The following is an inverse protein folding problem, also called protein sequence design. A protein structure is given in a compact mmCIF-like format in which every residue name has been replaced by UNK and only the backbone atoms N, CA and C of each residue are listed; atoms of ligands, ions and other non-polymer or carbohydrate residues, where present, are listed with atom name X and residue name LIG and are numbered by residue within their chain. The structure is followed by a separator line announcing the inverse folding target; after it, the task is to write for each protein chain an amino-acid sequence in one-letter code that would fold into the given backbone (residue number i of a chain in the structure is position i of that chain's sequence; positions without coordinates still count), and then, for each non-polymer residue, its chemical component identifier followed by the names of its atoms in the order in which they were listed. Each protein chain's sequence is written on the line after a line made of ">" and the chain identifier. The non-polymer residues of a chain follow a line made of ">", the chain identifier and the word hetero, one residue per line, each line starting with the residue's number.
data_IF_118649971486
#
_entry.id   IF_118649971486
#
_cell.length_a   1.000
_cell.length_b   1.000
_cell.length_c   1.000
_cell.angle_alpha   90.00
_cell.angle_beta   90.00
_cell.angle_gamma   90.00
#
_symmetry.space_group_name_H-M   'P 1'
#
loop_
_entity.id
_entity.type
_entity.pdbx_description
1 polymer ?
#
# COMPACT_ATOMS: atom_id res chain seq x y z
N UNK A 1 2.09 -3.64 -1.52
CA UNK A 1 2.05 -4.68 -0.97
C UNK A 1 0.22 -5.75 -2.13
N UNK A 2 -0.47 -4.84 -2.56
CA UNK A 2 -1.65 -5.91 -3.02
C UNK A 2 -0.63 -6.96 -3.94
N UNK A 3 -0.07 -6.91 -5.40
CA UNK A 3 0.55 -6.90 -6.27
C UNK A 3 1.26 -8.26 -5.85
N UNK A 4 2.18 -8.14 -4.49
CA UNK A 4 2.51 -9.14 -3.95
C UNK A 4 2.15 -9.88 -3.61
N UNK A 5 0.45 -9.74 -2.56
CA UNK A 5 -0.04 -11.02 -2.36
C UNK A 5 -1.11 -11.48 -3.35
N UNK A 6 -1.22 -10.72 -4.87
CA UNK A 6 -1.41 -11.14 -6.02
C UNK A 6 -0.54 -12.13 -6.67
N UNK A 7 0.91 -11.89 -6.58
CA UNK A 7 1.92 -12.99 -7.16
C UNK A 7 2.43 -13.94 -6.38
N UNK A 8 1.66 -13.95 -4.86
CA UNK A 8 2.25 -15.24 -4.24
C UNK A 8 0.77 -15.87 -4.31
N UNK A 9 -0.23 -15.77 -4.49
CA UNK A 9 -1.33 -15.99 -4.75
C UNK A 9 -1.33 -17.03 -6.75
N UNK A 10 -1.06 -16.40 -7.37
CA UNK A 10 -0.70 -16.76 -8.79
C UNK A 10 0.14 -17.64 -8.73
N UNK A 11 1.41 -17.91 -7.58
CA UNK A 11 2.46 -19.44 -7.83
C UNK A 11 1.53 -20.52 -7.40
N UNK A 12 0.60 -20.23 -5.79
CA UNK A 12 0.36 -21.13 -5.70
C UNK A 12 -1.02 -21.87 -5.85
N UNK A 13 -1.41 -21.10 -7.04
CA UNK A 13 -2.71 -21.80 -7.74
C UNK A 13 -2.57 -22.33 -9.40
N UNK A 14 -1.36 -21.52 -10.20
CA UNK A 14 -1.22 -21.66 -11.66
C UNK A 14 0.26 -21.95 -11.96
N UNK A 15 -0.41 -23.33 -12.35
CA UNK A 15 1.31 -24.01 -12.75
C UNK A 15 2.24 -23.33 -14.44
N UNK A 16 0.88 -22.88 -14.79
CA UNK A 16 1.06 -22.04 -16.19
C UNK A 16 1.60 -20.65 -15.94
N UNK A 17 1.81 -20.42 -15.20
CA UNK A 17 2.25 -18.93 -13.85
C UNK A 17 3.63 -19.01 -14.29
N UNK A 18 4.67 -20.58 -14.06
CA UNK A 18 5.94 -20.41 -14.14
C UNK A 18 6.31 -20.60 -15.52
N UNK A 19 5.65 -20.23 -16.76
CA UNK A 19 6.51 -20.39 -17.58
C UNK A 19 6.77 -18.56 -17.76
N UNK A 20 8.12 -18.72 -17.61
CA UNK A 20 8.65 -17.18 -17.55
C UNK A 20 8.15 -16.18 -18.18
N UNK A 21 8.00 -16.25 -19.41
CA UNK A 21 7.77 -15.15 -20.61
C UNK A 21 6.03 -14.55 -19.75
N UNK A 22 5.24 -15.40 -19.67
CA UNK A 22 4.03 -14.97 -18.70
C UNK A 22 3.85 -14.07 -17.34
N UNK A 23 4.93 -14.71 -16.72
CA UNK A 23 5.19 -14.07 -15.18
C UNK A 23 5.93 -12.67 -15.55
N UNK A 24 6.61 -12.70 -16.14
CA UNK A 24 7.58 -11.62 -16.83
C UNK A 24 6.73 -9.94 -17.40
N UNK A 25 5.59 -10.60 -17.93
CA UNK A 25 4.72 -9.52 -18.36
C UNK A 25 3.35 -9.41 -17.32
N UNK A 26 2.95 -10.27 -16.65
CA UNK A 26 2.29 -10.18 -15.29
C UNK A 26 2.68 -9.36 -14.05
N UNK A 27 4.03 -9.78 -13.91
CA UNK A 27 4.88 -8.76 -12.64
C UNK A 27 4.89 -7.09 -13.42
N UNK A 28 5.50 -6.99 -14.70
CA UNK A 28 5.42 -5.87 -15.24
C UNK A 28 3.81 -4.86 -14.76
N UNK A 29 2.44 -5.55 -15.56
CA UNK A 29 1.54 -5.47 -15.36
C UNK A 29 0.88 -5.02 -14.36
N UNK A 30 1.20 -5.46 -13.09
CA UNK A 30 0.69 -5.71 -11.82
C UNK A 30 1.44 -4.59 -10.97
N UNK A 31 2.92 -3.91 -11.67
CA UNK A 31 3.45 -3.24 -10.88
C UNK A 31 3.17 -1.73 -11.96
N UNK A 32 2.71 -1.43 -12.98
CA UNK A 32 2.96 -0.28 -13.67
C UNK A 32 0.99 0.17 -13.73
N UNK A 33 0.44 -1.05 -13.57
CA UNK A 33 -1.48 -0.41 -13.29
C UNK A 33 -1.76 0.60 -11.92
N UNK A 34 -1.10 0.22 -11.21
CA UNK A 34 -1.08 1.26 -9.63
C UNK A 34 -0.65 2.12 -9.89
N UNK A 35 0.48 2.49 -10.65
CA UNK A 35 1.11 4.15 -11.26
C UNK A 35 0.15 5.15 -11.67
N UNK A 36 -0.75 4.09 -13.08
CA UNK A 36 -1.42 4.49 -14.07
C UNK A 36 -2.44 5.19 -13.33
N UNK A 37 -3.08 4.53 -12.68
CA UNK A 37 -5.09 4.08 -12.17
C UNK A 37 -4.22 5.38 -10.72
N UNK A 38 -3.23 5.18 -10.03
CA UNK A 38 -3.14 6.51 -9.30
C UNK A 38 -2.85 8.25 -9.83
N UNK A 39 -2.24 8.02 -10.92
CA UNK A 39 -1.63 9.47 -11.40
C UNK A 39 -3.63 9.77 -12.26
N UNK A 40 -4.40 8.58 -12.45
CA UNK A 40 -5.38 8.80 -12.98
C UNK A 40 -6.22 9.70 -12.14
N UNK A 41 -5.75 9.20 -10.77
CA UNK A 41 -7.49 9.72 -9.50
C UNK A 41 -7.00 11.13 -9.27
N UNK A 42 -5.60 10.66 -8.95
CA UNK A 42 -4.75 11.82 -7.82
C UNK A 42 -4.80 13.43 -8.69
N UNK A 43 -4.46 13.37 -9.74
CA UNK A 43 -3.82 14.60 -10.10
C UNK A 43 -4.88 15.44 -10.54
N UNK A 44 -6.20 14.85 -11.41
CA UNK A 44 -7.29 15.87 -11.05
C UNK A 44 -7.18 16.44 -9.90
N UNK A 45 -7.40 15.88 -8.77
CA UNK A 45 -8.14 16.33 -7.70
C UNK A 45 -7.19 17.08 -6.84
N UNK A 46 -6.08 16.61 -6.96
CA UNK A 46 -4.47 17.94 -6.99
C UNK A 46 -4.46 19.32 -7.53
N UNK A 47 -5.03 18.89 -9.00
CA UNK A 47 -5.24 20.32 -9.70
C UNK A 47 -6.37 21.05 -9.36
N UNK A 48 -7.47 20.39 -9.07
CA UNK A 48 -8.65 21.29 -8.11
C UNK A 48 -8.59 21.57 -7.03
N UNK A 49 -7.62 21.22 -6.22
CA UNK A 49 -7.13 21.16 -5.18
C UNK A 49 -6.59 22.57 -4.92
N UNK A 50 -5.34 22.78 -5.95
CA UNK A 50 -4.45 24.34 -6.29
C UNK A 50 -5.34 24.81 -6.82
N UNK A 51 -6.42 25.02 -7.52
CA UNK A 51 -7.27 26.03 -8.25
C UNK A 51 -8.30 26.78 -7.01
N UNK A 52 -8.28 25.93 -5.98
CA UNK A 52 -9.49 26.94 -5.16
C UNK A 52 -8.22 27.72 -4.11
N UNK A 53 -7.02 27.50 -4.48
CA UNK A 53 -6.32 28.02 -3.30
C UNK A 53 -5.63 29.49 -4.08
N UNK A 54 -5.66 29.58 -5.12
CA UNK A 54 -5.13 30.53 -6.20
C UNK A 54 -4.26 31.59 -6.23
N UNK A 55 -5.14 32.27 -4.88
CA UNK A 55 -4.90 33.66 -4.10
C UNK A 55 -3.72 33.73 -3.12
N UNK A 56 -3.43 32.81 -2.51
CA UNK A 56 -2.13 32.54 -1.45
C UNK A 56 -0.80 31.48 -1.65
N UNK A 57 -0.73 31.43 -3.08
CA UNK A 57 0.39 30.55 -3.49
C UNK A 57 1.92 31.02 -3.40
N UNK A 58 2.03 32.40 -3.11
CA UNK A 58 3.68 33.05 -2.48
C UNK A 58 3.87 32.67 -0.80
N UNK A 59 2.53 32.52 -0.01
CA UNK A 59 3.24 32.45 1.52
C UNK A 59 2.76 31.38 2.00
N UNK A 60 1.73 30.65 1.28
CA UNK A 60 1.92 29.09 2.20
C UNK A 60 1.23 28.06 0.73
N UNK A 61 1.58 26.61 0.86
CA UNK A 61 1.11 25.42 -0.61
C UNK A 61 0.00 24.71 1.13
N UNK A 62 -1.07 25.35 0.98
CA UNK A 62 -2.21 25.06 1.41
C UNK A 62 -3.07 23.84 0.18
N UNK A 63 -3.15 22.82 -0.04
CA UNK A 63 -3.94 22.21 -0.79
C UNK A 63 -5.37 22.01 0.32
N UNK A 64 -6.46 22.64 0.00
CA UNK A 64 -7.68 22.85 0.29
C UNK A 64 -8.80 21.48 -0.52
N UNK A 65 -8.54 20.12 0.29
CA UNK A 65 -9.69 19.02 0.09
C UNK A 65 -10.70 19.03 1.05
N UNK A 66 -11.48 19.61 0.84
CA UNK A 66 -12.70 19.85 1.66
C UNK A 66 -14.16 18.42 1.11
N UNK A 67 -14.77 18.11 2.26
CA UNK A 67 -15.75 17.32 1.95
C UNK A 67 -16.06 16.29 0.95
N UNK A 68 -17.02 16.92 -0.26
CA UNK A 68 -17.15 15.84 -1.30
C UNK A 68 -15.43 14.93 -1.98
N UNK A 69 -14.64 16.15 -2.12
CA UNK A 69 -13.27 15.41 -2.48
C UNK A 69 -12.28 14.46 -1.76
N UNK A 70 -12.49 14.99 -0.63
CA UNK A 70 -11.78 13.97 0.61
C UNK A 70 -12.55 12.49 0.70
N UNK A 71 -13.97 12.35 0.15
CA UNK A 71 -15.14 11.45 0.27
C UNK A 71 -14.47 10.52 -0.70
N UNK A 72 -14.50 11.33 -2.31
CA UNK A 72 -14.32 10.75 -3.17
C UNK A 72 -13.16 9.75 -3.49
N UNK A 73 -11.63 10.88 -3.13
CA UNK A 73 -10.46 10.05 -2.27
C UNK A 73 -10.26 8.58 -1.82
N UNK A 74 -11.09 8.64 -0.38
CA UNK A 74 -10.95 8.03 0.27
C UNK A 74 -12.02 6.39 0.08
N UNK A 75 -12.91 6.77 -1.34
CA UNK A 75 -13.65 5.70 -1.52
C UNK A 75 -13.40 5.47 -2.84
N UNK A 76 -12.29 5.69 -3.52
CA UNK A 76 -11.52 5.51 -4.74
C UNK A 76 -10.70 4.38 -4.64
N UNK A 77 -9.94 5.82 -3.85
CA UNK A 77 -8.50 5.09 -3.22
C UNK A 77 -8.39 3.99 -2.04
N UNK A 78 -8.60 4.69 -0.88
CA UNK A 78 -8.33 3.55 0.31
C UNK A 78 -8.92 2.65 0.72
N UNK A 79 -10.28 2.66 0.61
CA UNK A 79 -11.47 1.73 1.46
C UNK A 79 -11.47 0.56 0.06
N UNK A 80 -11.65 0.86 -1.04
CA UNK A 80 -11.53 -0.36 -1.82
C UNK A 80 -9.90 -1.42 -1.66
N UNK A 81 -8.66 -0.19 -1.59
CA UNK A 81 -7.42 -1.31 -1.77
C UNK A 81 -7.32 -1.84 -0.55
N UNK A 82 -7.81 -1.46 0.88
CA UNK A 82 -7.91 -1.84 1.94
C UNK A 82 -8.35 -3.16 2.28
N UNK A 83 -9.67 -2.96 1.64
CA UNK A 83 -10.36 -3.98 1.99
C UNK A 83 -9.67 -5.40 0.80
N UNK A 84 -9.08 -5.30 -0.07
CA UNK A 84 -8.70 -6.00 -1.41
C UNK A 84 -7.68 -6.34 -0.83
N UNK A 85 -6.80 -5.72 -0.21
CA UNK A 85 -5.99 -5.99 0.59
C UNK A 85 -6.14 -7.27 1.69
N UNK A 86 -6.66 -6.81 2.33
CA UNK A 86 -7.36 -8.05 3.94
C UNK A 86 -7.50 -9.41 3.06
N UNK A 87 -8.65 -9.11 2.35
CA UNK A 87 -9.10 -10.18 1.23
C UNK A 87 -8.21 -10.95 0.70
N UNK A 88 -7.15 -10.68 0.32
CA UNK A 88 -5.81 -10.99 -0.73
C UNK A 88 -5.37 -11.71 0.84
N UNK A 89 -4.86 -11.39 1.27
CA UNK A 89 -4.23 -11.50 2.50
C UNK A 89 -4.69 -12.79 3.30
N UNK A 90 -5.91 -12.84 3.66
CA UNK A 90 -6.71 -13.89 3.79
C UNK A 90 -6.95 -15.38 2.88
N UNK A 91 -7.18 -14.66 2.18
CA UNK A 91 -6.41 -15.41 0.79
C UNK A 91 -5.70 -16.55 0.47
N UNK A 92 -4.52 -15.74 0.60
CA UNK A 92 -2.80 -16.10 0.74
C UNK A 92 -2.69 -17.19 2.03
N UNK A 93 -3.23 -16.73 2.80
CA UNK A 93 -2.94 -17.17 3.79
C UNK A 93 -4.19 -18.67 4.15
N UNK A 94 -4.95 -18.69 3.47
CA UNK A 94 -6.16 -20.06 3.65
C UNK A 94 -5.81 -21.33 2.55
N UNK A 95 -5.23 -20.26 1.31
CA UNK A 95 -4.61 -20.85 0.14
C UNK A 95 -3.48 -21.78 0.61
N UNK A 96 -2.05 -21.19 1.09
CA UNK A 96 -1.22 -21.94 1.92
C UNK A 96 -1.39 -22.74 2.91
N UNK A 97 -2.22 -22.68 4.08
CA UNK A 97 -2.64 -24.07 4.65
C UNK A 97 -3.15 -24.93 4.19
N UNK A 98 -4.08 -25.05 3.01
CA UNK A 98 -4.49 -25.87 2.26
C UNK A 98 -3.63 -26.60 1.59
N UNK A 99 -2.97 -25.71 0.75
CA UNK A 99 -1.83 -27.00 -0.18
C UNK A 99 -0.17 -27.05 0.36
N UNK A 100 0.18 -26.62 1.90
CA UNK A 100 1.10 -26.87 2.28
C UNK A 100 1.56 -28.31 2.54
N UNK A 101 0.57 -29.61 2.72
CA UNK A 101 0.84 -30.33 2.61
C UNK A 101 1.10 -31.20 1.09
N UNK A 102 0.40 -31.00 0.13
CA UNK A 102 0.09 -31.15 -1.28
C UNK A 102 1.68 -31.01 -1.86
N UNK A 103 2.13 -29.29 -1.61
CA UNK A 103 3.48 -28.89 -2.37
C UNK A 103 4.31 -28.67 -1.33
N UNK A 104 5.22 -29.60 -1.33
CA UNK A 104 6.50 -29.28 -1.03
C UNK A 104 7.82 -28.62 -1.47
N UNK A 105 6.84 -28.75 -2.96
CA UNK A 105 8.33 -27.73 -4.05
C UNK A 105 7.10 -27.01 -4.87
N UNK A 106 7.78 -25.46 -4.74
CA UNK A 106 6.55 -24.52 -5.77
C UNK A 106 6.73 -25.23 -7.37
N UNK A 107 6.19 -24.96 -8.12
CA UNK A 107 6.27 -25.11 -9.90
C UNK A 107 7.69 -24.79 -10.45
N UNK A 108 8.35 -23.97 -9.30
CA UNK A 108 9.34 -23.65 -10.01
C UNK A 108 11.02 -25.24 -9.45
N UNK A 109 10.47 -25.60 -8.62
CA UNK A 109 11.60 -26.54 -7.95
C UNK A 109 11.78 -25.69 -6.45
N UNK A 110 11.12 -24.79 -5.90
CA UNK A 110 11.54 -24.24 -4.72
C UNK A 110 10.49 -24.25 -3.38
N UNK A 111 11.26 -24.48 -2.24
CA UNK A 111 10.19 -25.03 -1.10
C UNK A 111 9.46 -23.55 -0.92
N UNK A 112 8.46 -23.78 -0.95
CA UNK A 112 7.03 -22.70 -0.92
C UNK A 112 6.80 -22.53 0.85
N UNK A 113 7.87 -21.38 1.48
CA UNK A 113 7.73 -20.98 2.49
C UNK A 113 5.92 -19.94 3.43
N UNK A 114 6.33 -20.07 3.95
CA UNK A 114 4.85 -19.55 4.85
C UNK A 114 5.12 -18.27 4.42
N UNK A 115 3.68 -17.10 4.38
CA UNK A 115 4.07 -16.18 3.63
C UNK A 115 3.68 -15.08 4.80
N UNK A 116 4.33 -15.29 6.05
CA UNK A 116 4.30 -14.54 7.02
C UNK A 116 5.05 -13.37 7.10
N UNK A 117 5.58 -12.69 5.88
CA UNK A 117 6.29 -11.45 5.50
C UNK A 117 5.43 -10.99 4.88
N UNK A 118 4.83 -11.27 3.59
CA UNK A 118 3.77 -10.77 2.58
C UNK A 118 2.40 -10.03 3.50
N UNK A 119 1.95 -11.21 4.73
CA UNK A 119 1.13 -10.86 5.30
C UNK A 119 1.36 -10.28 6.53
N UNK A 120 2.40 -9.57 7.04
CA UNK A 120 3.20 -8.89 8.20
C UNK A 120 2.78 -7.45 7.17
N UNK A 121 3.87 -7.37 6.38
CA UNK A 121 3.76 -6.12 5.88
C UNK A 121 2.50 -5.53 5.21
N UNK A 122 1.68 -6.57 5.19
CA UNK A 122 0.03 -5.79 4.52
C UNK A 122 -0.53 -5.49 5.86
N UNK A 123 -0.43 -6.42 6.36
CA UNK A 123 -1.09 -6.12 8.21
C UNK A 123 -0.29 -4.60 8.52
N UNK A 124 1.02 -4.58 8.45
CA UNK A 124 1.63 -2.90 8.89
C UNK A 124 1.47 -2.23 8.05
N UNK A 125 1.09 -2.00 6.46
CA UNK A 125 0.18 -1.20 5.93
C UNK A 125 -0.47 -1.17 6.29
N UNK A 126 -1.97 -1.50 6.66
CA UNK A 126 -3.25 -1.32 7.05
C UNK A 126 -3.40 -0.48 8.27
N UNK A 127 -2.08 -0.78 9.48
CA UNK A 127 -2.00 -0.36 10.39
C UNK A 127 -1.45 0.82 10.52
N UNK A 128 -0.50 1.10 9.57
CA UNK A 128 -0.10 2.97 9.20
C UNK A 128 -0.78 3.62 8.79
N UNK A 129 -1.54 3.11 7.73
CA UNK A 129 -2.73 4.09 7.17
C UNK A 129 -3.70 4.67 7.36
N UNK A 130 -4.31 3.35 8.20
CA UNK A 130 -6.00 3.52 8.86
C UNK A 130 -6.03 4.91 9.74
N UNK A 131 -4.98 5.48 10.60
CA UNK A 131 -5.07 6.56 11.76
C UNK A 131 -5.21 7.54 10.74
N UNK A 132 -4.32 7.75 10.04
CA UNK A 132 -4.16 8.96 9.19
C UNK A 132 -5.54 9.50 8.48
N UNK A 133 -6.37 8.35 7.29
CA UNK A 133 -7.17 8.38 7.00
C UNK A 133 -8.64 8.84 7.50
N UNK A 134 -8.64 7.50 8.67
CA UNK A 134 -9.91 7.35 9.65
C UNK A 134 -9.92 9.23 10.37
N UNK A 135 -8.41 9.87 10.41
CA UNK A 135 -8.49 11.66 11.46
C UNK A 135 -8.60 12.26 10.10
N UNK A 136 -8.27 11.96 9.34
CA UNK A 136 -9.06 12.63 7.87
C UNK A 136 -10.47 12.47 8.02
N UNK A 137 -10.92 12.02 7.72
CA UNK A 137 -12.64 11.35 7.71
C UNK A 137 -13.36 12.26 8.85
N UNK A 138 -12.44 12.06 9.92
CA UNK A 138 -13.49 12.72 11.22
C UNK A 138 -13.49 13.79 11.02
N UNK A 139 -12.27 14.99 10.75
CA UNK A 139 -12.22 16.08 11.07
C UNK A 139 -12.85 16.62 9.63
N UNK A 140 -12.31 16.07 8.55
CA UNK A 140 -13.29 16.88 7.39
C UNK A 140 -14.60 16.86 7.18
N UNK A 141 -15.64 16.17 8.15
CA UNK A 141 -16.98 15.49 7.93
C UNK A 141 -17.20 16.37 9.29
N UNK A 142 -16.81 17.13 9.92
CA UNK A 142 -17.68 17.77 10.93
C UNK A 142 -18.06 16.69 12.26
N UNK A 143 -17.84 15.48 11.84
CA UNK A 143 -18.30 14.34 13.14
C UNK A 143 -17.61 14.50 14.60
N UNK A 144 -16.50 15.15 14.64
CA UNK A 144 -16.06 15.67 15.71
C UNK A 144 -16.49 17.47 16.19
N UNK A 145 -17.28 18.03 15.66
CA UNK A 145 -17.04 19.61 15.20
C UNK A 145 -16.42 19.89 15.29
N UNK A 146 -15.26 19.96 15.30
CA UNK A 146 -13.93 20.68 15.36
C UNK A 146 -13.32 20.56 13.77
N UNK A 147 -13.32 21.63 13.18
CA UNK A 147 -12.56 21.72 11.49
C UNK A 147 -11.15 21.94 11.48
N UNK A 148 -10.25 21.41 11.18
CA UNK A 148 -8.71 21.68 11.11
C UNK A 148 -8.59 23.32 11.23
N UNK A 149 -7.66 24.03 11.95
CA UNK A 149 -7.67 25.55 11.71
C UNK A 149 -8.25 26.70 12.30
N UNK A 150 -9.34 26.16 13.41
CA UNK A 150 -10.50 27.46 13.06
C UNK A 150 -10.50 27.68 14.51
N UNK A 151 -10.03 26.87 15.62
CA UNK A 151 -10.53 27.06 16.77
C UNK A 151 -9.46 26.25 17.76
N UNK A 152 -9.10 27.24 18.99
CA UNK A 152 -8.09 26.57 19.89
C UNK A 152 -8.74 25.23 20.82
N UNK A 153 -9.90 25.48 21.11
CA UNK A 153 -10.71 24.21 21.38
C UNK A 153 -10.19 22.88 20.92
N UNK A 154 -9.77 22.81 19.60
CA UNK A 154 -9.82 21.44 18.60
C UNK A 154 -7.94 21.35 18.41
N UNK A 155 -7.08 22.15 19.42
CA UNK A 155 -5.43 21.63 19.20
C UNK A 155 -5.12 19.99 19.36
N UNK A 156 -6.15 19.36 20.08
CA UNK A 156 -6.36 17.94 20.01
C UNK A 156 -6.44 16.97 18.63
N UNK A 157 -7.41 17.48 18.33
CA UNK A 157 -8.08 17.00 16.97
C UNK A 157 -6.56 17.27 16.10
N UNK A 158 -5.90 18.50 15.86
CA UNK A 158 -4.92 19.01 15.37
C UNK A 158 -3.47 17.84 15.05
N UNK A 159 -2.97 18.13 16.56
CA UNK A 159 -2.58 16.83 17.33
C UNK A 159 -2.52 15.47 17.05
N UNK A 160 -3.95 14.76 17.14
CA UNK A 160 -4.16 13.38 16.76
C UNK A 160 -3.88 13.35 15.16
N UNK A 161 -4.57 14.22 14.28
CA UNK A 161 -3.68 14.25 12.96
C UNK A 161 -2.65 14.50 12.79
N UNK A 162 -1.82 15.34 13.18
CA UNK A 162 -0.22 15.27 12.97
C UNK A 162 0.23 13.97 13.55
N UNK A 163 0.01 13.26 14.77
CA UNK A 163 0.51 11.90 14.72
C UNK A 163 0.57 10.72 14.12
N UNK A 164 -0.91 10.93 13.49
CA UNK A 164 -1.28 10.23 11.99
C UNK A 164 -0.90 10.15 11.17
N UNK A 165 -0.48 11.12 10.77
CA UNK A 165 0.47 11.21 9.33
C UNK A 165 1.84 10.98 9.57
N UNK A 166 2.29 10.89 10.98
CA UNK A 166 3.71 10.68 11.04
C UNK A 166 3.91 8.86 11.18
N UNK A 167 2.55 8.75 11.87
CA UNK A 167 2.33 7.03 11.60
C UNK A 167 2.65 6.71 9.40
N UNK A 168 1.95 7.29 9.36
CA UNK A 168 1.88 7.04 7.58
C UNK A 168 2.69 7.42 6.89
N UNK A 169 4.09 8.08 7.30
CA UNK A 169 5.05 8.82 6.88
C UNK A 169 5.96 7.36 7.26
N UNK A 170 6.13 6.67 8.56
CA UNK A 170 6.80 5.94 8.97
C UNK A 170 6.91 4.46 8.74
N UNK A 171 5.88 4.44 7.57
CA UNK A 171 5.82 3.22 6.80
C UNK A 171 6.74 3.36 5.54
N UNK A 172 7.32 4.46 4.87
CA UNK A 172 8.22 4.79 4.08
C UNK A 172 9.38 4.12 4.38
N UNK A 173 10.22 3.60 5.75
CA UNK A 173 11.14 3.83 6.32
C UNK A 173 11.13 2.08 6.92
N UNK A 174 9.78 1.91 7.46
CA UNK A 174 9.41 0.50 7.63
C UNK A 174 9.53 -1.09 6.54
N UNK A 175 8.64 -0.37 5.65
CA UNK A 175 8.81 -1.18 4.51
C UNK A 175 9.85 -1.98 3.80
N UNK A 176 10.39 -0.82 3.40
CA UNK A 176 11.89 -0.86 2.63
C UNK A 176 12.62 -2.25 4.01
N UNK A 177 12.86 -1.87 5.39
CA UNK A 177 13.06 -2.80 6.31
C UNK A 177 12.59 -3.90 5.93
N UNK A 178 11.34 -4.29 6.10
CA UNK A 178 10.31 -5.42 5.65
C UNK A 178 10.62 -6.14 5.07
N UNK A 179 10.75 -5.37 3.59
CA UNK A 179 11.59 -6.42 2.21
C UNK A 179 13.35 -6.75 2.86
N UNK A 180 13.77 -5.66 3.74
CA UNK A 180 15.48 -6.34 3.82
C UNK A 180 15.30 -7.37 4.63
N UNK A 181 14.05 -7.44 5.56
CA UNK A 181 14.48 -8.23 6.29
C UNK A 181 13.92 -9.96 6.03
N UNK A 182 12.94 -9.85 4.75
CA UNK A 182 12.31 -10.78 4.08
C UNK A 182 13.65 -11.87 3.14
N UNK A 183 13.25 -13.26 3.67
CA UNK A 183 14.24 -13.82 3.57
C UNK A 183 14.96 -14.36 1.69
N UNK A 184 13.58 -14.07 0.91
CA UNK A 184 13.85 -14.45 -0.88
C UNK A 184 14.07 -12.85 -1.13
N UNK A 185 13.86 -11.81 -1.02
CA UNK A 185 14.30 -10.79 -1.33
C UNK A 185 16.01 -10.84 -1.20
N UNK A 186 16.27 -10.99 -0.04
CA UNK A 186 18.07 -11.17 0.30
C UNK A 186 18.74 -12.57 -0.68
N UNK A 187 17.51 -13.57 -0.90
CA UNK A 187 18.22 -14.75 -1.42
C UNK A 187 18.34 -14.35 -3.19
N UNK A 188 17.31 -12.98 -3.42
CA UNK A 188 17.11 -12.74 -4.73
C UNK A 188 18.54 -11.53 -5.05
N UNK A 189 18.59 -11.00 -3.95
CA UNK A 189 19.54 -9.88 -3.83
C UNK A 189 21.18 -10.27 -3.80
N UNK A 190 21.46 -11.22 -3.05
CA UNK A 190 22.58 -12.32 -3.12
C UNK A 190 22.89 -12.76 -4.82
N UNK A 191 21.92 -13.60 -4.99
CA UNK A 191 22.31 -14.08 -6.81
C UNK A 191 22.29 -12.60 -7.93
N UNK A 192 21.68 -11.95 -6.98
CA UNK A 192 22.08 -10.58 -8.20
C UNK A 192 23.15 -9.84 -7.72
N UNK A 193 24.58 -10.05 -6.29
CA UNK A 193 25.78 -9.48 -5.90
C UNK A 193 26.72 -10.77 -6.58
N UNK A 194 26.24 -12.30 -6.41
CA UNK A 194 27.27 -13.06 -6.95
C UNK A 194 27.56 -13.22 -8.47
N UNK A 195 26.49 -12.65 -8.87
CA UNK A 195 26.79 -12.86 -10.76
C UNK A 195 27.97 -11.68 -11.12
N UNK A 196 27.92 -10.51 -10.12
CA UNK A 196 28.99 -9.63 -10.26
C UNK A 196 30.48 -9.60 -9.82
N UNK A 197 31.01 -11.04 -9.50
CA UNK A 197 32.04 -11.11 -9.01
C UNK A 197 32.57 -12.18 -10.16
N UNK A 198 32.16 -12.63 -10.68
CA UNK A 198 32.33 -13.34 -11.96
C UNK A 198 32.66 -12.37 -13.22
N UNK A 199 34.29 -11.62 -13.60
CA UNK A 199 34.67 -10.62 -14.57
C UNK A 199 35.94 -10.69 -13.59
#
# INVERSE_FOLDING_TARGET
>A
MLALNADYLLRLCCSAYSEGGSRSTLIVVLFLAPWVLSGAVLIPLYVDGMYRVFESWLDKCDIEMGGLLTRTLLAVSFFPQACLLLIMTVAVSCVYLMRRETYSLDVCGERIRAPVDVCLASFATILLYAPAFLAMLLTTEGYTGCEIGDDERCAIADGLYTVALWCMFTKSWLLPLCWAACADTRACLRQLFVETCST
#
